data_IF_988107932138
#
_entry.id   IF_988107932138
#
_cell.length_a   1.000
_cell.length_b   1.000
_cell.length_c   1.000
_cell.angle_alpha   90.00
_cell.angle_beta   90.00
_cell.angle_gamma   90.00
#
_symmetry.space_group_name_H-M   'P 1'
#
loop_
_entity.id
_entity.type
_entity.pdbx_description
1 polymer ?
2 branched ?
3 water ?
#
# COMPACT_ATOMS: atom_id res chain seq x y z
N UNK A 4 -21.29 -8.65 -14.48
CA UNK A 4 -22.53 -9.38 -14.05
C UNK A 4 -22.24 -10.36 -12.91
N UNK A 5 -22.70 -10.00 -11.71
CA UNK A 5 -22.41 -10.73 -10.49
C UNK A 5 -23.60 -11.59 -10.04
N UNK A 6 -23.33 -12.84 -9.71
CA UNK A 6 -24.37 -13.74 -9.18
C UNK A 6 -24.07 -14.03 -7.72
N UNK A 7 -25.11 -14.30 -6.93
CA UNK A 7 -24.93 -14.67 -5.53
C UNK A 7 -24.98 -16.18 -5.35
N UNK A 8 -23.96 -16.74 -4.71
CA UNK A 8 -23.95 -18.16 -4.35
C UNK A 8 -24.57 -18.32 -2.97
N UNK A 9 -24.09 -17.52 -2.02
CA UNK A 9 -24.53 -17.53 -0.64
C UNK A 9 -25.56 -16.43 -0.39
N UNK A 10 -26.57 -16.74 0.42
CA UNK A 10 -27.56 -15.74 0.82
C UNK A 10 -26.91 -14.69 1.70
N UNK A 11 -27.40 -13.44 1.63
CA UNK A 11 -26.78 -12.39 2.42
C UNK A 11 -27.11 -12.46 3.90
N UNK A 12 -26.29 -11.81 4.72
CA UNK A 12 -26.62 -11.58 6.11
C UNK A 12 -27.31 -10.23 6.20
N UNK A 13 -28.54 -10.23 6.68
CA UNK A 13 -29.34 -9.01 6.75
C UNK A 13 -29.38 -8.47 8.18
N UNK A 14 -29.07 -7.19 8.31
CA UNK A 14 -29.08 -6.48 9.59
C UNK A 14 -28.41 -7.28 10.71
N UNK A 15 -27.13 -7.66 10.51
CA UNK A 15 -26.47 -8.47 11.52
C UNK A 15 -26.19 -7.64 12.75
N UNK A 16 -26.23 -8.27 13.92
CA UNK A 16 -25.93 -7.58 15.16
C UNK A 16 -24.41 -7.51 15.35
N UNK A 17 -23.91 -6.29 15.52
CA UNK A 17 -22.50 -6.02 15.82
C UNK A 17 -22.20 -6.16 17.31
N UNK A 18 -21.18 -6.96 17.69
CA UNK A 18 -20.18 -7.65 16.86
C UNK A 18 -20.73 -8.88 16.17
N UNK A 19 -20.41 -9.02 14.89
CA UNK A 19 -20.92 -10.13 14.10
C UNK A 19 -19.80 -11.07 13.68
N UNK A 20 -20.09 -12.37 13.69
CA UNK A 20 -19.20 -13.39 13.17
C UNK A 20 -20.03 -14.38 12.37
N UNK A 21 -19.65 -14.59 11.12
CA UNK A 21 -20.36 -15.51 10.25
C UNK A 21 -19.45 -16.14 9.22
N UNK A 22 -19.79 -17.37 8.80
CA UNK A 22 -19.01 -18.14 7.83
C UNK A 22 -19.21 -17.68 6.40
N UNK A 23 -18.15 -17.80 5.59
CA UNK A 23 -18.22 -17.58 4.16
C UNK A 23 -18.21 -18.96 3.52
N UNK A 24 -19.33 -19.32 2.93
CA UNK A 24 -19.50 -20.64 2.32
C UNK A 24 -18.48 -20.93 1.23
N UNK A 25 -17.86 -22.11 1.33
CA UNK A 25 -16.84 -22.55 0.36
C UNK A 25 -15.54 -21.79 0.49
N UNK A 26 -15.50 -20.86 1.44
CA UNK A 26 -14.36 -19.97 1.66
C UNK A 26 -14.23 -18.93 0.57
N UNK A 27 -13.33 -17.97 0.77
CA UNK A 27 -12.99 -16.98 -0.27
C UNK A 27 -12.62 -17.65 -1.59
N UNK A 28 -12.96 -17.00 -2.69
CA UNK A 28 -12.64 -17.49 -4.03
C UNK A 28 -12.16 -16.33 -4.88
N UNK A 29 -11.38 -16.62 -5.92
CA UNK A 29 -10.97 -15.59 -6.84
C UNK A 29 -12.21 -15.06 -7.56
N UNK A 30 -12.36 -13.75 -7.59
CA UNK A 30 -13.50 -13.11 -8.22
C UNK A 30 -14.66 -12.83 -7.29
N UNK A 31 -14.61 -13.38 -6.08
CA UNK A 31 -15.67 -13.20 -5.09
C UNK A 31 -15.70 -11.75 -4.61
N UNK A 32 -16.90 -11.21 -4.52
CA UNK A 32 -17.09 -9.84 -4.10
C UNK A 32 -17.93 -9.82 -2.82
N UNK A 33 -17.40 -9.18 -1.78
CA UNK A 33 -18.07 -9.11 -0.50
C UNK A 33 -18.40 -7.66 -0.20
N UNK A 34 -19.69 -7.32 -0.26
CA UNK A 34 -20.12 -5.95 -0.12
C UNK A 34 -20.84 -5.75 1.22
N UNK A 35 -20.43 -4.70 1.93
CA UNK A 35 -21.05 -4.35 3.20
C UNK A 35 -21.75 -3.01 3.07
N UNK A 36 -23.07 -3.01 3.24
CA UNK A 36 -23.84 -1.78 3.33
C UNK A 36 -24.16 -1.54 4.80
N UNK A 37 -23.84 -0.35 5.28
CA UNK A 37 -24.06 -0.02 6.67
C UNK A 37 -23.77 1.42 6.97
N UNK A 38 -23.72 1.75 8.26
CA UNK A 38 -23.59 3.14 8.70
C UNK A 38 -22.56 3.29 9.83
N UNK A 39 -21.78 4.36 9.74
CA UNK A 39 -20.79 4.74 10.73
C UNK A 39 -21.49 5.55 11.84
N UNK A 40 -21.28 5.16 13.10
CA UNK A 40 -21.89 5.87 14.24
C UNK A 40 -21.40 7.32 14.30
N UNK A 41 -22.15 8.15 15.02
CA UNK A 41 -21.93 9.61 15.01
C UNK A 41 -20.65 10.02 15.74
N UNK A 42 -20.19 9.19 16.65
CA UNK A 42 -18.98 9.47 17.42
C UNK A 42 -17.98 8.33 17.25
N UNK A 43 -18.06 7.67 16.10
CA UNK A 43 -17.18 6.53 15.79
C UNK A 43 -15.71 6.89 15.95
N UNK A 44 -14.98 6.01 16.64
CA UNK A 44 -13.53 6.08 16.71
C UNK A 44 -12.93 5.07 15.74
N UNK A 45 -13.43 3.83 15.80
CA UNK A 45 -12.92 2.71 15.01
C UNK A 45 -14.00 1.70 14.63
N UNK A 46 -13.76 0.98 13.53
CA UNK A 46 -14.44 -0.30 13.30
C UNK A 46 -13.52 -1.31 12.60
N UNK A 47 -13.94 -2.57 12.60
CA UNK A 47 -13.08 -3.65 12.16
C UNK A 47 -13.81 -4.60 11.23
N UNK A 48 -13.18 -4.89 10.09
CA UNK A 48 -13.61 -6.00 9.25
C UNK A 48 -12.44 -6.98 9.15
N UNK A 49 -12.68 -8.21 9.57
CA UNK A 49 -11.67 -9.25 9.59
C UNK A 49 -12.06 -10.41 8.69
N UNK A 50 -11.13 -10.82 7.86
CA UNK A 50 -11.27 -12.08 7.16
C UNK A 50 -10.31 -13.04 7.85
N UNK A 51 -10.84 -14.17 8.30
CA UNK A 51 -10.10 -15.03 9.24
C UNK A 51 -10.47 -16.51 9.10
N UNK A 56 -9.00 -20.09 14.88
CA UNK A 56 -9.71 -19.08 15.68
C UNK A 56 -9.08 -17.69 15.60
N UNK A 57 -7.88 -17.55 16.19
CA UNK A 57 -7.23 -16.24 16.39
C UNK A 57 -6.23 -15.79 15.29
N UNK A 58 -6.53 -16.14 14.04
CA UNK A 58 -5.65 -15.78 12.91
C UNK A 58 -6.37 -14.95 11.83
N UNK A 59 -6.06 -13.66 11.79
CA UNK A 59 -6.69 -12.75 10.84
C UNK A 59 -5.87 -12.55 9.56
N UNK A 60 -6.38 -13.13 8.47
CA UNK A 60 -5.74 -13.03 7.15
C UNK A 60 -5.67 -11.59 6.64
N UNK A 61 -6.76 -10.85 6.82
CA UNK A 61 -6.84 -9.47 6.39
C UNK A 61 -7.65 -8.69 7.42
N UNK A 62 -7.00 -7.69 8.00
CA UNK A 62 -7.58 -6.84 9.02
C UNK A 62 -7.78 -5.47 8.42
N UNK A 63 -9.05 -5.06 8.32
CA UNK A 63 -9.40 -3.75 7.77
C UNK A 63 -9.91 -2.86 8.91
N UNK A 64 -9.12 -1.86 9.26
CA UNK A 64 -9.40 -1.08 10.45
C UNK A 64 -9.28 0.44 10.25
N UNK A 65 -10.40 1.10 9.86
CA UNK A 65 -10.47 2.57 9.81
C UNK A 65 -10.39 3.19 11.20
N UNK A 66 -9.73 4.34 11.29
CA UNK A 66 -9.48 4.99 12.57
C UNK A 66 -9.66 6.50 12.46
N UNK A 67 -10.62 7.02 13.23
CA UNK A 67 -10.92 8.47 13.22
C UNK A 67 -10.02 9.22 14.19
N UNK A 68 -8.72 9.08 13.96
CA UNK A 68 -7.68 9.63 14.82
C UNK A 68 -6.59 10.21 13.92
N UNK A 69 -5.84 11.18 14.46
CA UNK A 69 -4.61 11.68 13.83
C UNK A 69 -4.81 12.06 12.35
N UNK A 70 -5.98 12.60 12.05
CA UNK A 70 -6.29 13.13 10.72
C UNK A 70 -7.22 12.22 9.93
N UNK A 71 -7.34 10.98 10.40
CA UNK A 71 -8.16 9.97 9.73
C UNK A 71 -7.34 9.07 8.82
N UNK A 72 -7.24 7.79 9.17
CA UNK A 72 -6.53 6.82 8.35
C UNK A 72 -7.09 5.40 8.55
N UNK A 73 -6.66 4.47 7.69
CA UNK A 73 -7.11 3.08 7.74
C UNK A 73 -5.91 2.12 7.81
N UNK A 74 -5.96 1.20 8.77
CA UNK A 74 -4.96 0.15 8.91
C UNK A 74 -5.34 -1.14 8.15
N UNK A 75 -4.40 -1.62 7.34
CA UNK A 75 -4.52 -2.96 6.79
C UNK A 75 -3.41 -3.82 7.36
N UNK A 76 -3.76 -5.04 7.79
CA UNK A 76 -2.79 -5.92 8.46
C UNK A 76 -3.17 -7.39 8.47
N UNK A 77 -2.26 -8.21 9.03
CA UNK A 77 -2.44 -9.65 9.15
C UNK A 77 -1.99 -10.13 10.52
N UNK A 78 -2.83 -10.92 11.17
CA UNK A 78 -2.50 -11.56 12.44
C UNK A 78 -2.19 -13.02 12.19
N UNK A 79 -0.98 -13.40 12.55
CA UNK A 79 -0.55 -14.79 12.49
C UNK A 79 -0.02 -15.16 13.85
N UNK A 80 -0.60 -16.20 14.44
CA UNK A 80 -0.19 -16.72 15.74
C UNK A 80 -0.13 -15.66 16.83
N UNK A 81 -1.19 -14.85 16.89
CA UNK A 81 -1.29 -13.79 17.88
C UNK A 81 -0.30 -12.66 17.64
N UNK A 82 0.28 -12.61 16.46
CA UNK A 82 1.25 -11.55 16.13
C UNK A 82 0.78 -10.71 14.95
N UNK A 83 0.72 -9.40 15.15
CA UNK A 83 0.46 -8.47 14.07
C UNK A 83 1.72 -8.26 13.23
N UNK A 84 1.56 -8.36 11.91
CA UNK A 84 2.65 -8.05 10.98
C UNK A 84 2.88 -6.54 10.90
N UNK A 85 3.73 -6.11 9.94
CA UNK A 85 3.88 -4.68 9.72
C UNK A 85 2.59 -4.12 9.11
N UNK A 86 2.23 -2.91 9.51
CA UNK A 86 0.98 -2.32 9.05
C UNK A 86 1.19 -1.64 7.70
N UNK A 87 0.17 -1.73 6.85
CA UNK A 87 0.09 -0.92 5.64
C UNK A 87 -1.02 0.11 5.86
N UNK A 88 -0.62 1.35 6.16
CA UNK A 88 -1.55 2.42 6.49
C UNK A 88 -1.83 3.36 5.31
N UNK A 89 -3.11 3.48 4.94
CA UNK A 89 -3.53 4.47 3.96
C UNK A 89 -3.97 5.72 4.71
N UNK A 90 -3.24 6.82 4.53
CA UNK A 90 -3.44 8.04 5.33
C UNK A 90 -4.58 8.92 4.83
N UNK A 91 -5.77 8.32 4.75
CA UNK A 91 -6.96 9.02 4.28
C UNK A 91 -8.21 8.26 4.75
N UNK A 92 -9.18 9.02 5.24
CA UNK A 92 -10.42 8.46 5.76
C UNK A 92 -11.56 8.63 4.74
N UNK A 93 -12.00 7.52 4.14
CA UNK A 93 -13.05 7.53 3.11
C UNK A 93 -14.47 7.43 3.67
N UNK A 94 -14.59 7.16 4.98
CA UNK A 94 -15.86 7.10 5.68
C UNK A 94 -16.11 8.42 6.42
N UNK A 95 -17.35 8.60 6.89
CA UNK A 95 -17.72 9.80 7.63
C UNK A 95 -18.65 9.49 8.77
N UNK A 96 -18.36 10.07 9.94
CA UNK A 96 -19.16 9.86 11.15
C UNK A 96 -20.62 10.18 10.89
N UNK A 97 -21.50 9.22 11.20
CA UNK A 97 -22.94 9.41 11.04
C UNK A 97 -23.48 9.04 9.67
N UNK A 98 -22.59 8.92 8.69
CA UNK A 98 -22.98 8.72 7.28
C UNK A 98 -22.95 7.27 6.80
N UNK A 99 -23.95 6.85 5.99
CA UNK A 99 -23.93 5.51 5.41
C UNK A 99 -22.77 5.30 4.42
N UNK A 100 -22.39 4.05 4.20
CA UNK A 100 -21.27 3.72 3.34
C UNK A 100 -21.53 2.42 2.60
N UNK A 101 -20.87 2.27 1.45
CA UNK A 101 -20.79 0.98 0.78
C UNK A 101 -19.33 0.58 0.78
N UNK A 102 -19.06 -0.63 1.27
CA UNK A 102 -17.71 -1.14 1.37
C UNK A 102 -17.59 -2.44 0.59
N UNK A 103 -16.72 -2.45 -0.40
CA UNK A 103 -16.61 -3.60 -1.27
C UNK A 103 -15.19 -4.19 -1.25
N UNK A 104 -15.12 -5.49 -0.94
CA UNK A 104 -13.87 -6.24 -1.01
C UNK A 104 -13.91 -7.18 -2.21
N UNK A 105 -12.94 -7.04 -3.10
CA UNK A 105 -12.84 -7.96 -4.24
C UNK A 105 -11.61 -8.85 -4.10
N UNK A 106 -11.84 -10.16 -4.10
CA UNK A 106 -10.77 -11.12 -3.95
C UNK A 106 -10.16 -11.40 -5.31
N UNK A 107 -8.97 -10.87 -5.52
CA UNK A 107 -8.22 -11.07 -6.75
C UNK A 107 -7.07 -12.03 -6.51
N UNK A 108 -6.40 -12.42 -7.59
CA UNK A 108 -5.39 -13.47 -7.56
C UNK A 108 -4.31 -13.20 -6.52
N UNK A 109 -3.83 -11.95 -6.45
CA UNK A 109 -2.76 -11.65 -5.50
C UNK A 109 -3.04 -10.49 -4.54
N UNK A 110 -4.27 -9.97 -4.56
CA UNK A 110 -4.66 -8.91 -3.62
C UNK A 110 -6.17 -8.83 -3.40
N UNK A 111 -6.56 -8.24 -2.27
CA UNK A 111 -7.91 -7.75 -2.08
C UNK A 111 -7.97 -6.37 -2.70
N UNK A 112 -9.00 -6.08 -3.48
CA UNK A 112 -9.26 -4.70 -3.88
C UNK A 112 -10.37 -4.10 -3.01
N UNK A 113 -10.10 -2.97 -2.38
CA UNK A 113 -11.09 -2.33 -1.51
C UNK A 113 -11.70 -1.07 -2.14
N UNK A 114 -13.03 -1.09 -2.24
CA UNK A 114 -13.82 0.02 -2.78
C UNK A 114 -14.70 0.55 -1.66
N UNK A 115 -14.76 1.88 -1.55
CA UNK A 115 -15.64 2.54 -0.60
C UNK A 115 -16.51 3.51 -1.39
N UNK A 116 -17.83 3.32 -1.31
CA UNK A 116 -18.79 4.11 -2.06
C UNK A 116 -18.49 4.13 -3.55
N UNK A 117 -18.31 2.94 -4.12
CA UNK A 117 -18.08 2.75 -5.57
C UNK A 117 -16.77 3.35 -6.15
N UNK A 118 -15.87 3.81 -5.29
CA UNK A 118 -14.55 4.28 -5.72
C UNK A 118 -13.42 3.51 -5.01
N UNK A 119 -12.43 3.08 -5.80
CA UNK A 119 -11.27 2.37 -5.26
C UNK A 119 -10.65 3.15 -4.12
N UNK A 120 -10.30 2.45 -3.05
CA UNK A 120 -9.68 3.08 -1.90
C UNK A 120 -8.28 2.52 -1.60
N UNK A 121 -8.16 1.19 -1.55
CA UNK A 121 -6.87 0.56 -1.27
C UNK A 121 -6.85 -0.89 -1.74
N UNK A 122 -5.65 -1.40 -2.00
CA UNK A 122 -5.46 -2.83 -2.17
C UNK A 122 -4.50 -3.35 -1.12
N UNK A 123 -4.61 -4.64 -0.82
CA UNK A 123 -3.75 -5.28 0.17
C UNK A 123 -3.43 -6.67 -0.35
N UNK A 124 -2.16 -6.87 -0.69
CA UNK A 124 -1.76 -8.15 -1.28
C UNK A 124 -1.70 -9.24 -0.22
N UNK A 125 -2.10 -10.44 -0.62
CA UNK A 125 -2.24 -11.56 0.29
C UNK A 125 -0.93 -11.90 0.99
N UNK A 126 -0.96 -11.97 2.32
CA UNK A 126 0.17 -12.45 3.13
C UNK A 126 0.01 -13.94 3.46
N UNK A 127 -1.23 -14.36 3.63
CA UNK A 127 -1.58 -15.77 3.71
C UNK A 127 -2.62 -15.98 2.60
N UNK A 128 -2.77 -17.22 2.09
CA UNK A 128 -3.69 -17.39 0.96
C UNK A 128 -5.13 -17.10 1.35
N UNK A 129 -5.92 -16.69 0.37
CA UNK A 129 -7.32 -16.34 0.63
C UNK A 129 -8.16 -17.59 0.86
N UNK A 130 -7.74 -18.70 0.25
CA UNK A 130 -8.47 -19.98 0.30
C UNK A 130 -8.76 -20.47 1.71
N UNK A 131 -7.89 -20.11 2.66
CA UNK A 131 -8.00 -20.57 4.03
C UNK A 131 -8.92 -19.67 4.85
N UNK A 132 -9.50 -18.66 4.22
CA UNK A 132 -10.40 -17.74 4.89
C UNK A 132 -11.84 -18.20 4.68
N UNK A 133 -12.52 -18.53 5.78
CA UNK A 133 -13.91 -18.96 5.70
C UNK A 133 -14.78 -18.26 6.75
N UNK A 134 -14.35 -17.08 7.17
CA UNK A 134 -15.06 -16.33 8.19
C UNK A 134 -14.87 -14.84 8.04
N UNK A 135 -15.98 -14.13 7.92
CA UNK A 135 -16.00 -12.67 7.99
C UNK A 135 -16.33 -12.32 9.45
N UNK A 136 -15.77 -11.22 9.93
CA UNK A 136 -16.03 -10.77 11.30
C UNK A 136 -16.02 -9.25 11.36
N UNK A 137 -17.11 -8.68 11.86
CA UNK A 137 -17.26 -7.24 11.90
C UNK A 137 -17.55 -6.78 13.31
N UNK A 138 -16.88 -5.70 13.73
CA UNK A 138 -17.03 -5.13 15.05
C UNK A 138 -16.72 -3.64 15.05
N UNK A 139 -16.92 -2.98 16.19
CA UNK A 139 -16.63 -1.55 16.33
C UNK A 139 -17.83 -0.64 16.17
N UNK A 140 -17.55 0.65 15.98
CA UNK A 140 -18.57 1.70 15.96
C UNK A 140 -19.34 1.83 14.64
N UNK A 141 -20.09 0.78 14.29
CA UNK A 141 -20.91 0.79 13.08
C UNK A 141 -22.16 -0.07 13.22
N UNK A 142 -23.17 0.21 12.40
CA UNK A 142 -24.25 -0.75 12.18
C UNK A 142 -24.28 -1.17 10.71
N UNK A 143 -24.69 -2.41 10.45
CA UNK A 143 -24.79 -2.92 9.09
C UNK A 143 -26.23 -3.19 8.64
N UNK A 144 -26.53 -2.81 7.42
CA UNK A 144 -27.80 -3.14 6.78
C UNK A 144 -27.73 -4.52 6.12
N UNK A 145 -26.61 -4.81 5.45
CA UNK A 145 -26.38 -6.14 4.87
C UNK A 145 -24.91 -6.45 4.51
N UNK A 146 -24.68 -7.72 4.19
CA UNK A 146 -23.40 -8.21 3.67
C UNK A 146 -23.74 -9.16 2.54
N UNK A 147 -23.29 -8.86 1.32
CA UNK A 147 -23.53 -9.75 0.18
C UNK A 147 -22.29 -10.48 -0.30
N UNK A 148 -22.52 -11.61 -0.98
CA UNK A 148 -21.48 -12.43 -1.57
C UNK A 148 -21.86 -12.65 -3.02
N UNK A 149 -21.00 -12.19 -3.93
CA UNK A 149 -21.28 -12.24 -5.36
C UNK A 149 -20.03 -12.63 -6.13
N UNK A 150 -20.19 -13.55 -7.07
CA UNK A 150 -19.07 -14.08 -7.85
C UNK A 150 -19.47 -14.16 -9.32
N UNK A 151 -18.76 -13.40 -10.18
CA UNK A 151 -19.16 -13.18 -11.58
C UNK A 151 -19.26 -14.42 -12.49
N UNK B 5 19.83 -9.21 -17.84
CA UNK B 5 20.07 -7.87 -17.24
C UNK B 5 21.18 -7.11 -17.98
N UNK B 6 20.79 -6.08 -18.72
CA UNK B 6 21.71 -5.27 -19.54
C UNK B 6 21.62 -3.78 -19.18
N UNK B 7 22.66 -3.02 -19.50
CA UNK B 7 22.74 -1.59 -19.17
C UNK B 7 22.18 -0.65 -20.25
N UNK B 8 20.91 -0.27 -20.11
CA UNK B 8 20.27 0.72 -20.99
C UNK B 8 20.82 2.12 -20.71
N UNK B 9 21.55 2.23 -19.60
CA UNK B 9 22.19 3.47 -19.20
C UNK B 9 23.45 3.16 -18.38
N UNK B 10 24.49 3.96 -18.58
CA UNK B 10 25.73 3.84 -17.81
C UNK B 10 25.51 4.32 -16.37
N UNK B 11 26.02 3.56 -15.39
CA UNK B 11 25.80 3.85 -13.96
C UNK B 11 26.33 5.21 -13.52
N UNK B 12 25.63 5.84 -12.58
CA UNK B 12 26.18 7.00 -11.88
C UNK B 12 27.07 6.48 -10.76
N UNK B 13 28.34 6.87 -10.77
CA UNK B 13 29.30 6.43 -9.74
C UNK B 13 29.53 7.53 -8.72
N UNK B 14 29.38 7.18 -7.45
CA UNK B 14 29.45 8.13 -6.32
C UNK B 14 28.77 9.48 -6.57
N UNK B 15 27.45 9.46 -6.85
CA UNK B 15 26.75 10.73 -7.02
C UNK B 15 26.65 11.50 -5.71
N UNK B 16 26.84 12.81 -5.77
CA UNK B 16 26.74 13.67 -4.60
C UNK B 16 25.27 13.97 -4.28
N UNK B 17 24.90 13.80 -3.02
CA UNK B 17 23.57 14.08 -2.52
C UNK B 17 23.54 15.50 -1.94
N UNK B 18 22.52 16.31 -2.30
CA UNK B 18 21.36 16.03 -3.16
C UNK B 18 21.72 15.77 -4.63
N UNK B 19 21.01 14.83 -5.24
CA UNK B 19 21.25 14.42 -6.64
C UNK B 19 19.99 14.54 -7.50
N UNK B 20 20.19 14.92 -8.76
CA UNK B 20 19.12 14.96 -9.77
C UNK B 20 19.74 14.58 -11.09
N UNK B 21 19.20 13.55 -11.74
CA UNK B 21 19.76 13.07 -12.99
C UNK B 21 18.75 12.42 -13.91
N UNK B 22 18.96 12.54 -15.23
CA UNK B 22 18.07 11.95 -16.22
C UNK B 22 18.07 10.42 -16.20
N UNK B 23 16.94 9.82 -16.54
CA UNK B 23 16.81 8.38 -16.78
C UNK B 23 16.65 8.21 -18.29
N UNK B 24 17.48 7.34 -18.87
CA UNK B 24 17.58 7.20 -20.33
C UNK B 24 16.31 6.60 -20.95
N UNK B 25 15.66 7.38 -21.81
CA UNK B 25 14.42 6.96 -22.48
C UNK B 25 13.24 6.80 -21.55
N UNK B 26 13.34 7.42 -20.36
CA UNK B 26 12.29 7.35 -19.33
C UNK B 26 12.11 5.97 -18.73
N UNK B 27 11.12 5.84 -17.85
CA UNK B 27 10.82 4.55 -17.25
C UNK B 27 10.20 3.59 -18.24
N UNK B 28 10.64 2.33 -18.18
CA UNK B 28 10.11 1.26 -19.03
C UNK B 28 9.71 0.06 -18.19
N UNK B 29 8.77 -0.72 -18.72
CA UNK B 29 8.35 -1.95 -18.07
C UNK B 29 9.49 -2.96 -18.03
N UNK B 30 9.88 -3.35 -16.82
CA UNK B 30 10.97 -4.30 -16.62
C UNK B 30 12.29 -3.66 -16.22
N UNK B 31 12.29 -2.35 -16.04
CA UNK B 31 13.51 -1.64 -15.66
C UNK B 31 13.75 -1.70 -14.16
N UNK B 32 14.97 -2.11 -13.79
CA UNK B 32 15.41 -2.14 -12.40
C UNK B 32 16.36 -0.98 -12.14
N UNK B 33 16.00 -0.15 -11.18
CA UNK B 33 16.88 0.93 -10.75
C UNK B 33 17.39 0.60 -9.36
N UNK B 34 18.70 0.34 -9.26
CA UNK B 34 19.30 0.00 -7.98
C UNK B 34 20.07 1.19 -7.41
N UNK B 35 19.82 1.48 -6.14
CA UNK B 35 20.61 2.44 -5.39
C UNK B 35 21.42 1.70 -4.33
N UNK B 36 22.71 1.56 -4.59
CA UNK B 36 23.61 1.00 -3.59
C UNK B 36 24.23 2.15 -2.82
N UNK B 37 24.11 2.11 -1.50
CA UNK B 37 24.57 3.20 -0.65
C UNK B 37 24.51 2.85 0.81
N UNK B 38 24.66 3.87 1.64
CA UNK B 38 24.70 3.70 3.09
C UNK B 38 23.89 4.82 3.76
N UNK B 39 23.06 4.42 4.72
CA UNK B 39 22.28 5.37 5.51
C UNK B 39 23.20 6.01 6.54
N UNK B 40 23.10 7.32 6.72
CA UNK B 40 23.84 8.01 7.79
C UNK B 40 23.47 7.44 9.16
N UNK B 41 24.37 7.54 10.13
CA UNK B 41 24.10 7.06 11.48
C UNK B 41 23.28 8.04 12.34
N UNK B 42 23.23 9.30 11.91
CA UNK B 42 22.35 10.28 12.55
C UNK B 42 21.32 10.76 11.51
N UNK B 43 20.40 9.85 11.18
CA UNK B 43 19.50 10.04 10.04
C UNK B 43 18.05 10.21 10.46
N UNK B 44 17.48 11.36 10.13
CA UNK B 44 16.06 11.60 10.32
C UNK B 44 15.23 10.94 9.22
N UNK B 45 15.45 11.37 7.98
CA UNK B 45 14.74 10.82 6.81
C UNK B 45 15.50 11.09 5.52
N UNK B 46 15.26 10.24 4.51
CA UNK B 46 15.79 10.48 3.16
C UNK B 46 14.78 10.14 2.05
N UNK B 47 15.02 10.69 0.86
CA UNK B 47 14.03 10.74 -0.22
C UNK B 47 14.55 10.15 -1.54
N UNK B 48 13.75 9.25 -2.14
CA UNK B 48 13.98 8.83 -3.53
C UNK B 48 12.76 9.22 -4.38
N UNK B 49 12.93 10.30 -5.15
CA UNK B 49 11.87 10.83 -6.02
C UNK B 49 12.04 10.41 -7.47
N UNK B 50 11.01 9.78 -8.01
CA UNK B 50 10.90 9.58 -9.46
C UNK B 50 9.97 10.65 -9.98
N UNK B 51 10.46 11.44 -10.93
CA UNK B 51 9.71 12.61 -11.38
C UNK B 51 9.83 12.95 -12.87
N UNK B 52 8.96 13.86 -13.30
CA UNK B 52 8.90 14.33 -14.68
C UNK B 52 9.40 15.77 -14.79
N UNK B 53 10.47 15.95 -15.57
CA UNK B 53 11.08 17.27 -15.73
C UNK B 53 10.26 18.27 -16.57
N UNK B 54 9.25 17.77 -17.29
CA UNK B 54 8.36 18.64 -18.08
C UNK B 54 7.26 19.29 -17.24
N UNK B 55 7.16 18.86 -15.98
CA UNK B 55 6.42 19.60 -14.95
C UNK B 55 7.25 19.60 -13.66
N UNK B 56 8.58 19.68 -13.82
CA UNK B 56 9.58 19.65 -12.73
C UNK B 56 9.06 19.43 -11.32
N UNK B 57 8.43 20.48 -10.78
CA UNK B 57 7.78 20.49 -9.47
C UNK B 57 7.12 19.17 -9.01
N UNK B 58 6.36 18.54 -9.92
CA UNK B 58 5.66 17.28 -9.63
C UNK B 58 6.60 16.12 -9.30
N UNK B 59 6.06 15.15 -8.57
CA UNK B 59 6.76 13.90 -8.24
C UNK B 59 5.82 12.73 -8.49
N UNK B 60 6.23 11.80 -9.36
CA UNK B 60 5.38 10.66 -9.72
C UNK B 60 5.35 9.59 -8.63
N UNK B 61 6.53 9.19 -8.17
CA UNK B 61 6.67 8.30 -7.03
C UNK B 61 7.64 8.90 -6.02
N UNK B 62 7.14 9.15 -4.82
CA UNK B 62 7.92 9.69 -3.71
C UNK B 62 8.08 8.60 -2.65
N UNK B 63 9.32 8.12 -2.50
CA UNK B 63 9.66 7.06 -1.55
C UNK B 63 10.51 7.66 -0.43
N UNK B 64 9.93 7.73 0.77
CA UNK B 64 10.53 8.45 1.89
C UNK B 64 10.54 7.69 3.22
N UNK B 65 11.60 6.89 3.47
CA UNK B 65 11.80 6.28 4.79
C UNK B 65 12.05 7.32 5.89
N UNK B 66 11.36 7.15 7.02
CA UNK B 66 11.44 8.08 8.15
C UNK B 66 11.80 7.33 9.43
N UNK B 67 13.01 7.58 9.94
CA UNK B 67 13.48 6.98 11.19
C UNK B 67 12.85 7.71 12.36
N UNK B 68 11.55 7.49 12.54
CA UNK B 68 10.73 8.17 13.50
C UNK B 68 9.57 7.27 13.87
N UNK B 69 9.10 7.38 15.11
CA UNK B 69 7.87 6.71 15.56
C UNK B 69 7.88 5.21 15.30
N UNK B 70 9.04 4.59 15.54
CA UNK B 70 9.21 3.14 15.37
C UNK B 70 9.91 2.80 14.07
N UNK B 71 9.97 3.77 13.17
CA UNK B 71 10.56 3.59 11.85
C UNK B 71 9.56 3.11 10.82
N UNK B 72 9.23 3.98 9.87
CA UNK B 72 8.29 3.65 8.79
C UNK B 72 8.69 4.30 7.46
N UNK B 73 8.09 3.83 6.36
CA UNK B 73 8.34 4.40 5.04
C UNK B 73 7.07 5.05 4.45
N UNK B 74 7.24 6.22 3.85
CA UNK B 74 6.16 6.94 3.17
C UNK B 74 6.27 6.82 1.65
N UNK B 75 5.18 6.42 1.00
CA UNK B 75 5.07 6.40 -0.46
C UNK B 75 3.92 7.30 -0.89
N UNK B 76 4.21 8.27 -1.74
CA UNK B 76 3.19 9.23 -2.19
C UNK B 76 3.44 9.76 -3.61
N UNK B 77 2.49 10.55 -4.10
CA UNK B 77 2.60 11.22 -5.39
C UNK B 77 2.28 12.71 -5.19
N UNK B 78 3.00 13.55 -5.92
CA UNK B 78 2.74 14.99 -5.94
C UNK B 78 2.31 15.43 -7.34
N UNK B 79 1.05 15.87 -7.45
CA UNK B 79 0.49 16.39 -8.70
C UNK B 79 0.10 17.85 -8.54
N UNK B 80 0.58 18.70 -9.45
CA UNK B 80 0.29 20.14 -9.45
C UNK B 80 0.61 20.82 -8.12
N UNK B 81 1.73 20.41 -7.51
CA UNK B 81 2.16 20.94 -6.23
C UNK B 81 1.39 20.42 -5.02
N UNK B 82 0.53 19.43 -5.23
CA UNK B 82 -0.29 18.86 -4.16
C UNK B 82 0.12 17.41 -3.87
N UNK B 83 0.15 17.05 -2.59
CA UNK B 83 0.42 15.69 -2.19
C UNK B 83 -0.89 14.91 -2.09
N UNK B 84 -0.92 13.70 -2.64
CA UNK B 84 -2.07 12.83 -2.52
C UNK B 84 -2.13 12.18 -1.14
N UNK B 85 -2.99 11.16 -0.98
CA UNK B 85 -3.02 10.42 0.28
C UNK B 85 -1.80 9.51 0.41
N UNK B 86 -1.16 9.52 1.58
CA UNK B 86 0.05 8.73 1.81
C UNK B 86 -0.24 7.25 1.99
N UNK B 87 0.68 6.41 1.52
CA UNK B 87 0.64 4.98 1.79
C UNK B 87 1.84 4.65 2.65
N UNK B 88 1.60 4.49 3.95
CA UNK B 88 2.66 4.27 4.90
C UNK B 88 2.86 2.80 5.20
N UNK B 89 4.07 2.30 4.93
CA UNK B 89 4.48 0.99 5.40
C UNK B 89 5.13 1.16 6.78
N UNK B 90 4.51 0.57 7.80
CA UNK B 90 4.95 0.76 9.19
C UNK B 90 6.03 -0.26 9.59
N UNK B 91 7.22 -0.06 9.02
CA UNK B 91 8.36 -0.96 9.16
C UNK B 91 9.56 -0.26 8.49
N UNK B 92 10.71 -0.34 9.14
CA UNK B 92 11.93 0.27 8.62
C UNK B 92 12.94 -0.83 8.24
N UNK B 93 13.14 -1.05 6.92
CA UNK B 93 14.03 -2.10 6.43
C UNK B 93 15.51 -1.67 6.30
N UNK B 94 15.78 -0.40 6.57
CA UNK B 94 17.13 0.16 6.56
C UNK B 94 17.64 0.33 7.98
N UNK B 95 18.83 -0.19 8.25
CA UNK B 95 19.48 0.05 9.53
C UNK B 95 20.23 1.37 9.51
N UNK B 96 20.07 2.15 10.57
CA UNK B 96 20.72 3.46 10.72
C UNK B 96 22.26 3.29 10.70
N UNK B 97 22.92 3.99 9.79
CA UNK B 97 24.38 3.92 9.66
C UNK B 97 24.93 2.77 8.85
N UNK B 98 24.04 1.95 8.29
CA UNK B 98 24.42 0.71 7.61
C UNK B 98 24.28 0.76 6.08
N UNK B 99 25.02 -0.10 5.36
CA UNK B 99 24.83 -0.22 3.90
C UNK B 99 23.49 -0.86 3.53
N UNK B 100 23.04 -0.62 2.29
CA UNK B 100 21.78 -1.18 1.79
C UNK B 100 21.78 -1.35 0.27
N UNK B 101 21.01 -2.34 -0.20
CA UNK B 101 20.70 -2.47 -1.62
C UNK B 101 19.21 -2.15 -1.87
N UNK B 102 18.97 -1.01 -2.50
CA UNK B 102 17.61 -0.56 -2.80
C UNK B 102 17.29 -0.77 -4.27
N UNK B 103 16.32 -1.64 -4.54
CA UNK B 103 15.88 -1.94 -5.90
C UNK B 103 14.51 -1.37 -6.18
N UNK B 104 14.37 -0.68 -7.31
CA UNK B 104 13.07 -0.27 -7.84
C UNK B 104 12.82 -0.98 -9.16
N UNK B 105 11.89 -1.94 -9.16
CA UNK B 105 11.53 -2.67 -10.37
C UNK B 105 10.21 -2.12 -10.93
N UNK B 106 10.29 -1.49 -12.10
CA UNK B 106 9.11 -0.91 -12.75
C UNK B 106 8.32 -2.01 -13.42
N UNK B 107 7.04 -2.09 -13.06
CA UNK B 107 6.13 -3.06 -13.66
C UNK B 107 4.91 -2.36 -14.25
N UNK B 108 4.09 -3.16 -14.95
CA UNK B 108 2.93 -2.65 -15.68
C UNK B 108 2.04 -1.78 -14.80
N UNK B 109 1.67 -2.28 -13.63
CA UNK B 109 0.72 -1.59 -12.77
C UNK B 109 1.30 -0.98 -11.50
N UNK B 110 2.56 -1.28 -11.20
CA UNK B 110 3.20 -0.75 -9.97
C UNK B 110 4.72 -0.68 -10.00
N UNK B 111 5.28 0.08 -9.07
CA UNK B 111 6.69 -0.03 -8.69
C UNK B 111 6.81 -1.14 -7.64
N UNK B 112 7.72 -2.09 -7.86
CA UNK B 112 8.08 -3.10 -6.87
C UNK B 112 9.38 -2.68 -6.19
N UNK B 113 9.34 -2.51 -4.87
CA UNK B 113 10.52 -2.08 -4.11
C UNK B 113 11.16 -3.24 -3.34
N UNK B 114 12.45 -3.46 -3.57
CA UNK B 114 13.21 -4.47 -2.84
C UNK B 114 14.28 -3.78 -2.00
N UNK B 115 14.34 -4.14 -0.72
CA UNK B 115 15.43 -3.68 0.15
C UNK B 115 16.25 -4.88 0.61
N UNK B 116 17.57 -4.76 0.50
CA UNK B 116 18.50 -5.82 0.93
C UNK B 116 18.08 -7.21 0.46
N UNK B 117 17.63 -7.27 -0.79
CA UNK B 117 17.22 -8.52 -1.46
C UNK B 117 15.86 -9.09 -1.01
N UNK B 118 15.20 -8.39 -0.08
CA UNK B 118 13.86 -8.76 0.39
C UNK B 118 12.80 -7.80 -0.18
N UNK B 119 11.69 -8.36 -0.67
CA UNK B 119 10.55 -7.55 -1.09
C UNK B 119 10.08 -6.68 0.07
N UNK B 120 9.94 -5.39 -0.16
CA UNK B 120 9.53 -4.49 0.91
C UNK B 120 8.11 -3.91 0.74
N UNK B 121 7.89 -3.18 -0.34
CA UNK B 121 6.59 -2.55 -0.57
C UNK B 121 6.32 -2.46 -2.06
N UNK B 122 5.06 -2.25 -2.42
CA UNK B 122 4.71 -1.93 -3.79
C UNK B 122 3.99 -0.59 -3.82
N UNK B 123 3.91 -0.01 -5.01
CA UNK B 123 3.27 1.28 -5.17
C UNK B 123 2.66 1.37 -6.55
N UNK B 124 1.33 1.36 -6.57
CA UNK B 124 0.57 1.41 -7.81
C UNK B 124 0.69 2.78 -8.47
N UNK B 125 0.88 2.78 -9.78
CA UNK B 125 1.04 4.00 -10.56
C UNK B 125 -0.17 4.91 -10.45
N UNK B 126 0.07 6.15 -10.02
CA UNK B 126 -0.99 7.13 -9.91
C UNK B 126 -1.04 8.06 -11.11
N UNK B 127 0.14 8.33 -11.67
CA UNK B 127 0.27 9.00 -12.97
C UNK B 127 1.04 8.07 -13.90
N UNK B 128 0.81 8.18 -15.23
CA UNK B 128 1.44 7.19 -16.12
C UNK B 128 2.96 7.16 -15.94
N UNK B 129 3.55 5.96 -15.92
CA UNK B 129 4.98 5.82 -15.59
C UNK B 129 5.91 6.34 -16.69
N UNK B 130 5.42 6.37 -17.93
CA UNK B 130 6.20 6.82 -19.08
C UNK B 130 6.65 8.28 -18.95
N UNK B 131 5.98 9.02 -18.07
CA UNK B 131 6.29 10.43 -17.84
C UNK B 131 7.60 10.65 -17.08
N UNK B 132 8.07 9.63 -16.35
CA UNK B 132 9.26 9.78 -15.54
C UNK B 132 10.54 9.66 -16.35
N UNK B 133 11.32 10.74 -16.37
CA UNK B 133 12.64 10.74 -16.99
C UNK B 133 13.72 11.22 -16.03
N UNK B 134 13.34 11.49 -14.77
CA UNK B 134 14.27 11.99 -13.76
C UNK B 134 14.23 11.17 -12.46
N UNK B 135 15.41 10.83 -11.95
CA UNK B 135 15.55 10.30 -10.58
C UNK B 135 16.24 11.34 -9.68
N UNK B 136 15.65 11.60 -8.52
CA UNK B 136 16.20 12.55 -7.56
C UNK B 136 16.39 11.91 -6.18
N UNK B 137 17.53 12.16 -5.55
CA UNK B 137 17.84 11.60 -4.23
C UNK B 137 18.38 12.68 -3.28
N UNK B 138 17.79 12.77 -2.09
CA UNK B 138 18.18 13.78 -1.09
C UNK B 138 17.95 13.28 0.35
N UNK B 139 18.60 13.93 1.31
CA UNK B 139 18.47 13.56 2.72
C UNK B 139 19.69 12.85 3.31
N UNK B 140 19.51 12.27 4.49
CA UNK B 140 20.64 11.75 5.27
C UNK B 140 21.17 10.39 4.77
N UNK B 141 21.84 10.42 3.62
CA UNK B 141 22.52 9.25 3.08
C UNK B 141 23.69 9.65 2.16
N UNK B 142 24.44 8.64 1.71
CA UNK B 142 25.44 8.79 0.66
C UNK B 142 25.31 7.61 -0.29
N UNK B 143 25.53 7.85 -1.58
CA UNK B 143 25.37 6.80 -2.58
C UNK B 143 26.68 6.31 -3.18
N UNK B 144 26.82 4.99 -3.27
CA UNK B 144 27.96 4.36 -3.92
C UNK B 144 27.76 4.38 -5.43
N UNK B 145 26.65 3.81 -5.90
CA UNK B 145 26.29 3.85 -7.32
C UNK B 145 24.78 3.71 -7.58
N UNK B 146 24.37 4.08 -8.79
CA UNK B 146 22.99 3.90 -9.26
C UNK B 146 23.05 3.18 -10.60
N UNK B 147 22.62 1.92 -10.62
CA UNK B 147 22.67 1.12 -11.84
C UNK B 147 21.31 1.00 -12.54
N UNK B 148 21.35 0.61 -13.81
CA UNK B 148 20.14 0.43 -14.60
C UNK B 148 20.18 -0.91 -15.32
N UNK B 149 19.23 -1.77 -15.00
CA UNK B 149 19.12 -3.08 -15.61
C UNK B 149 17.73 -3.28 -16.18
N UNK B 150 17.65 -3.92 -17.34
CA UNK B 150 16.36 -4.34 -17.91
C UNK B 150 16.12 -5.84 -17.68
N UNK B 151 14.92 -6.17 -17.21
CA UNK B 151 14.54 -7.56 -16.95
C UNK B 151 14.03 -8.23 -18.22
X LIG C 1 -0.22 1.11 18.71
X LIG C 1 -1.63 0.76 18.22
X LIG C 1 -1.56 -0.48 17.33
X LIG C 1 -0.58 -0.28 16.17
X LIG C 1 0.78 0.30 16.62
X LIG C 1 1.73 -0.79 17.14
X LIG C 1 -3.39 1.05 19.96
X LIG C 1 -3.63 2.46 19.47
X LIG C 1 -2.44 0.33 19.36
X LIG C 1 -0.28 2.27 19.54
X LIG C 1 -2.87 -0.74 16.84
X LIG C 1 -1.17 0.56 15.16
X LIG C 1 0.64 1.36 17.59
X LIG C 1 2.06 -1.69 16.08
X LIG C 1 -4.02 0.61 20.89
X LIG C 2 -3.21 -2.11 16.81
X LIG C 2 -4.65 -2.24 17.34
X LIG C 2 -5.28 -3.59 16.98
X LIG C 2 -5.12 -3.90 15.47
X LIG C 2 -3.64 -3.80 15.12
X LIG C 2 -3.36 -4.05 13.64
X LIG C 2 -4.66 -2.04 18.76
X LIG C 2 -6.67 -3.59 17.34
X LIG C 2 -5.90 -2.98 14.70
X LIG C 2 -3.13 -2.50 15.43
X LIG C 2 -1.98 -3.78 13.40
X LIG D 1 2.37 16.80 7.92
X LIG D 1 3.64 16.01 7.60
X LIG D 1 3.49 15.51 6.17
X LIG D 1 2.43 14.40 6.20
X LIG D 1 1.39 14.59 7.32
X LIG D 1 0.03 14.07 6.88
X LIG D 1 5.97 16.65 8.18
X LIG D 1 6.18 15.29 8.79
X LIG D 1 4.77 16.94 7.64
X LIG D 1 2.40 17.31 9.25
X LIG D 1 4.74 15.05 5.65
X LIG D 1 3.09 13.13 6.37
X LIG D 1 1.22 15.97 7.73
X LIG D 1 -0.12 12.69 7.23
X LIG D 1 6.87 17.47 8.17
X LIG D 2 5.01 15.54 4.32
X LIG D 2 6.46 16.04 4.27
X LIG D 2 7.00 16.14 2.84
X LIG D 2 6.70 14.88 2.03
X LIG D 2 5.21 14.59 2.09
X LIG D 2 4.87 13.32 1.31
X LIG D 2 6.56 17.34 4.88
X LIG D 2 8.41 16.38 2.88
X LIG D 2 7.47 13.77 2.53
X LIG D 2 4.77 14.44 3.45
X LIG D 2 3.52 12.94 1.56
#
# INVERSE_FOLDING_TARGET
>A
GSMALFSAQSPYINPIIPFTGPIQGGLQEGLQVTLQGTTKSFAQRFVVNFQNSFNGNDIAFHFNPRFEEGGYVVCNTKQNGQWGPEERKMQMPFQKGMPFELCFLVQRSEFKVMVNKKFFVQYQHRVPYHLVDTIAVSGCLKLSFITFQTQNFRPAHQA
>B
GSMALFSAQSPYINPIIPFTGPIQGGLQEGLQVTLQGTTKSFAQRFVVNFQNSFNGNDIAFHFNPRFEEGGYVVCNTKQNGQWGPEERKMQMPFQKGMPFELCFLVQRSEFKVMVNKKFFVQYQHRVPYHLVDTIAVSGCLKLSFITFQTQNFRPAHQA
>C hetero
1 NGA C1 C2 C3 C4 C5 C6 C7 C8 N2 O1 O3 O4 O5 O6 O7
2 GAL C1 C2 C3 C4 C5 C6 O2 O3 O4 O5 O6
>D hetero
1 NGA C1 C2 C3 C4 C5 C6 C7 C8 N2 O1 O3 O4 O5 O6 O7
2 GAL C1 C2 C3 C4 C5 C6 O2 O3 O4 O5 O6
#
